data_IF_461277682096
#
_entry.id   IF_461277682096
#
_cell.length_a   1.000
_cell.length_b   1.000
_cell.length_c   1.000
_cell.angle_alpha   90.00
_cell.angle_beta   90.00
_cell.angle_gamma   90.00
#
_symmetry.space_group_name_H-M   'P 1'
#
loop_
_entity.id
_entity.type
_entity.pdbx_description
1 polymer ?
#
# COMPACT_ATOMS: atom_id res chain seq x y z
N UNK A 1 -6.52 -6.48 -17.33
CA UNK A 1 -5.99 -5.34 -16.74
C UNK A 1 -7.20 -5.50 -15.59
N UNK A 2 -7.12 -5.64 -14.57
CA UNK A 2 -8.25 -6.07 -13.31
C UNK A 2 -8.71 -3.93 -12.50
N UNK A 3 -7.13 -3.21 -12.90
CA UNK A 3 -7.61 -1.75 -12.66
C UNK A 3 -7.49 -1.63 -10.89
N UNK A 4 -7.12 -2.50 -10.43
CA UNK A 4 -6.85 -2.76 -8.74
C UNK A 4 -7.83 -3.43 -8.28
N UNK A 5 -8.89 -3.65 -8.88
CA UNK A 5 -10.14 -4.30 -8.23
C UNK A 5 -9.70 -6.11 -8.19
N UNK A 6 -10.30 -6.11 -6.80
CA UNK A 6 -9.91 -7.68 -6.57
C UNK A 6 -10.25 -8.85 -7.36
N UNK A 7 -12.22 -8.35 -7.39
CA UNK A 7 -13.08 -9.21 -8.01
C UNK A 7 -12.51 -9.61 -9.60
N UNK A 8 -12.06 -8.04 -10.20
CA UNK A 8 -11.41 -8.37 -11.56
C UNK A 8 -10.43 -9.03 -11.48
N UNK A 9 -9.27 -8.80 -10.37
CA UNK A 9 -8.20 -9.88 -10.71
C UNK A 9 -8.28 -11.16 -10.33
N UNK A 10 -9.42 -12.04 -9.63
CA UNK A 10 -10.22 -13.48 -9.46
C UNK A 10 -10.75 -13.74 -10.93
N UNK A 11 -11.42 -12.90 -11.35
CA UNK A 11 -11.71 -13.56 -12.91
C UNK A 11 -11.28 -13.54 -13.69
N UNK A 12 -10.24 -12.93 -13.67
CA UNK A 12 -9.05 -12.97 -14.90
C UNK A 12 -8.47 -14.19 -14.51
N UNK A 13 -7.95 -14.28 -13.38
CA UNK A 13 -6.78 -15.44 -12.98
C UNK A 13 -7.46 -16.45 -12.85
N UNK A 14 -8.93 -16.95 -13.02
CA UNK A 14 -10.06 -17.53 -13.17
C UNK A 14 -9.73 -18.36 -14.99
N UNK A 15 -10.13 -17.04 -15.86
CA UNK A 15 -9.75 -17.75 -16.61
C UNK A 15 -8.43 -17.98 -17.38
N UNK A 16 -7.46 -17.44 -17.07
CA UNK A 16 -6.05 -18.49 -17.11
C UNK A 16 -5.52 -19.61 -16.85
N UNK A 17 -5.99 -20.03 -15.72
CA UNK A 17 -6.46 -21.21 -15.15
C UNK A 17 -7.25 -22.22 -15.88
N UNK A 18 -8.70 -21.78 -16.44
CA UNK A 18 -9.62 -22.57 -16.95
C UNK A 18 -8.49 -23.01 -18.16
N UNK A 19 -7.91 -21.88 -18.99
CA UNK A 19 -7.21 -21.96 -20.22
C UNK A 19 -5.86 -22.37 -20.34
N UNK A 20 -5.46 -23.01 -19.19
CA UNK A 20 -4.26 -23.91 -18.44
C UNK A 20 -2.59 -23.49 -18.97
N UNK A 21 -2.97 -21.82 -19.27
CA UNK A 21 -1.59 -21.27 -19.08
C UNK A 21 -0.10 -21.51 -18.66
N UNK A 22 0.46 -21.76 -19.03
CA UNK A 22 1.69 -22.02 -18.43
C UNK A 22 2.52 -21.34 -17.31
N UNK A 23 2.29 -20.11 -17.06
CA UNK A 23 2.99 -19.15 -15.99
C UNK A 23 1.47 -17.91 -16.26
N UNK A 24 1.30 -17.42 -15.32
CA UNK A 24 1.04 -16.24 -14.59
C UNK A 24 1.63 -15.08 -13.93
N UNK A 25 1.85 -14.46 -14.78
CA UNK A 25 2.20 -12.96 -14.48
C UNK A 25 1.84 -12.23 -13.63
N UNK A 26 2.07 -11.62 -12.24
CA UNK A 26 0.85 -11.03 -11.15
C UNK A 26 1.43 -9.80 -10.74
N UNK A 27 1.00 -8.63 -11.42
CA UNK A 27 1.67 -7.60 -10.85
C UNK A 27 0.59 -6.91 -10.04
N UNK A 28 1.20 -6.55 -8.82
CA UNK A 28 1.10 -6.05 -7.58
C UNK A 28 0.51 -6.89 -6.47
N UNK A 29 -0.16 -6.42 -5.47
CA UNK A 29 -0.54 -7.10 -4.38
C UNK A 29 -1.94 -8.58 -4.44
N UNK A 30 -3.10 -7.36 -5.25
CA UNK A 30 -4.35 -7.67 -5.40
C UNK A 30 -4.02 -8.96 -6.49
N UNK A 31 -3.51 -8.88 -7.39
CA UNK A 31 -3.37 -9.95 -8.93
C UNK A 31 -2.43 -10.98 -7.84
N UNK A 32 -1.44 -11.07 -7.21
CA UNK A 32 -1.08 -12.01 -6.74
C UNK A 32 -1.59 -13.05 -5.90
N UNK A 33 -2.66 -12.22 -4.58
CA UNK A 33 -2.95 -12.53 -4.04
C UNK A 33 -4.54 -13.50 -4.74
N UNK A 34 -4.83 -13.04 -5.72
CA UNK A 34 -6.14 -13.93 -6.80
C UNK A 34 -5.13 -14.73 -7.62
N UNK A 35 -3.63 -14.83 -7.95
CA UNK A 35 -3.02 -15.77 -8.56
C UNK A 35 -2.76 -17.28 -7.50
N UNK A 36 -2.12 -17.06 -6.27
CA UNK A 36 -1.97 -17.87 -5.62
C UNK A 36 -2.84 -18.46 -4.90
N UNK A 37 -4.41 -17.71 -4.86
CA UNK A 37 -5.48 -18.80 -4.37
C UNK A 37 -6.04 -19.88 -5.11
N UNK A 38 -5.99 -19.09 -6.63
CA UNK A 38 -6.31 -19.94 -7.40
C UNK A 38 -6.01 -21.22 -8.08
N UNK A 39 -4.47 -21.13 -7.82
CA UNK A 39 -3.72 -22.11 -8.52
C UNK A 39 -2.74 -22.68 -7.60
N UNK A 40 -2.22 -24.00 -7.67
CA UNK A 40 -1.03 -24.61 -6.48
C UNK A 40 0.24 -25.24 -7.36
N UNK A 41 -0.62 -25.28 -8.93
CA UNK A 41 0.31 -25.95 -9.67
C UNK A 41 0.80 -25.02 -10.92
N UNK A 42 0.42 -24.08 -11.26
CA UNK A 42 0.98 -23.05 -12.32
C UNK A 42 1.83 -22.33 -11.89
N UNK A 43 3.17 -21.96 -12.26
CA UNK A 43 3.62 -21.19 -12.01
C UNK A 43 3.24 -19.78 -12.02
N UNK A 44 3.39 -18.79 -10.35
CA UNK A 44 2.90 -17.36 -10.09
C UNK A 44 4.32 -16.45 -10.32
N UNK A 45 4.13 -15.74 -10.70
CA UNK A 45 5.49 -15.00 -11.16
C UNK A 45 5.12 -13.19 -10.66
N UNK A 46 5.55 -12.88 -9.38
CA UNK A 46 4.94 -11.58 -9.32
C UNK A 46 5.90 -10.46 -8.99
N UNK A 47 5.70 -9.22 -9.48
CA UNK A 47 6.70 -7.99 -9.23
C UNK A 47 5.49 -7.11 -8.80
N UNK A 48 6.22 -5.97 -8.42
CA UNK A 48 5.84 -5.20 -7.82
C UNK A 48 4.85 -5.27 -6.03
N UNK A 49 5.75 -6.04 -5.60
CA UNK A 49 5.12 -6.94 -4.36
C UNK A 49 6.15 -6.35 -3.23
N UNK A 50 5.58 -5.81 -2.15
CA UNK A 50 6.38 -5.24 -1.33
C UNK A 50 6.80 -6.28 0.13
N UNK A 51 5.84 -6.97 -0.17
CA UNK A 51 6.75 -7.71 1.08
C UNK A 51 5.70 -9.68 1.53
N UNK A 52 6.15 -10.64 0.65
CA UNK A 52 5.36 -11.86 -0.48
C UNK A 52 4.95 -12.38 0.84
N UNK A 53 5.71 -12.93 2.26
CA UNK A 53 5.22 -13.41 3.45
C UNK A 53 4.01 -12.88 4.23
N UNK A 54 3.99 -11.27 4.19
CA UNK A 54 2.80 -10.50 4.65
C UNK A 54 1.74 -10.68 3.97
N UNK A 55 1.99 -10.15 2.62
CA UNK A 55 0.68 -10.33 1.22
C UNK A 55 -0.10 -11.52 0.72
N UNK A 56 0.63 -12.16 1.55
CA UNK A 56 0.41 -14.00 1.41
C UNK A 56 -0.31 -14.99 2.74
N UNK A 57 -0.21 -14.20 3.62
CA UNK A 57 -0.74 -14.75 4.97
C UNK A 57 0.04 -15.46 5.87
N UNK A 58 1.37 -15.15 5.60
CA UNK A 58 2.74 -15.71 6.32
C UNK A 58 2.71 -16.96 5.73
N UNK A 59 2.84 -16.96 4.57
CA UNK A 59 3.82 -18.60 3.59
C UNK A 59 3.55 -18.19 2.06
N UNK A 60 4.46 -18.74 1.91
CA UNK A 60 4.71 -17.86 0.32
C UNK A 60 4.57 -19.63 -0.51
N UNK A 61 3.28 -20.13 -1.05
CA UNK A 61 3.28 -21.40 -1.88
C UNK A 61 4.33 -21.63 -2.89
N UNK A 62 4.78 -22.79 -3.08
CA UNK A 62 5.75 -23.66 -3.71
C UNK A 62 5.54 -23.25 -4.90
N UNK A 63 5.07 -22.34 -5.46
CA UNK A 63 4.66 -22.35 -7.57
C UNK A 63 4.88 -21.00 -7.27
N UNK A 64 4.61 -20.00 -6.03
CA UNK A 64 5.22 -18.42 -5.96
C UNK A 64 6.84 -17.87 -5.93
N UNK A 65 6.66 -16.93 -7.08
CA UNK A 65 8.35 -16.83 -6.78
C UNK A 65 8.00 -15.13 -7.28
N UNK A 66 9.42 -14.32 -7.32
CA UNK A 66 9.11 -12.82 -7.84
C UNK A 66 10.05 -12.12 -7.47
N UNK A 67 9.61 -10.58 -7.82
CA UNK A 67 10.80 -9.86 -7.24
C UNK A 67 10.10 -8.48 -6.29
N UNK A 68 10.75 -8.15 -4.98
CA UNK A 68 9.92 -7.51 -4.43
C UNK A 68 10.32 -5.86 -4.50
N UNK A 69 9.87 -5.14 -4.23
CA UNK A 69 9.66 -3.37 -4.46
C UNK A 69 9.93 -2.36 -3.16
N UNK A 70 9.76 -3.34 -2.16
CA UNK A 70 9.99 -3.11 -0.63
C UNK A 70 10.83 -1.78 -0.36
N UNK A 71 10.40 -0.61 -0.28
CA UNK A 71 11.25 0.49 -0.05
C UNK A 71 12.10 0.62 1.05
N UNK A 72 13.27 1.06 1.23
CA UNK A 72 14.49 1.36 2.51
C UNK A 72 13.17 2.17 3.29
N UNK A 73 12.26 1.72 4.18
CA UNK A 73 11.43 2.35 5.01
C UNK A 73 12.61 3.34 6.06
N UNK A 74 13.61 2.98 6.92
CA UNK A 74 13.90 4.11 7.18
C UNK A 74 14.56 5.53 6.93
N UNK A 75 15.09 5.20 5.58
CA UNK A 75 15.11 6.55 4.78
C UNK A 75 14.13 7.73 4.76
N UNK A 76 12.34 6.92 4.41
CA UNK A 76 11.46 7.56 4.08
C UNK A 76 11.19 7.99 5.36
N UNK A 77 11.33 7.31 6.61
CA UNK A 77 11.00 8.03 7.92
C UNK A 77 12.31 9.35 8.17
N UNK A 78 12.89 9.01 8.01
CA UNK A 78 14.00 9.98 8.04
C UNK A 78 13.64 10.96 6.88
N UNK A 79 13.54 10.97 6.29
CA UNK A 79 12.95 12.02 4.70
C UNK A 79 12.42 13.16 5.31
N UNK A 80 11.39 12.56 6.01
CA UNK A 80 9.83 13.15 6.67
C UNK A 80 11.15 14.11 7.50
N UNK A 81 11.59 13.57 8.58
CA UNK A 81 12.35 14.12 9.87
C UNK A 81 13.02 15.80 9.22
N UNK A 82 14.08 15.00 7.94
CA UNK A 82 14.86 16.33 7.17
C UNK A 82 14.01 16.93 6.48
N UNK A 83 13.05 16.76 5.76
CA UNK A 83 12.40 17.82 4.89
C UNK A 83 10.81 18.84 5.79
N UNK A 84 10.55 18.50 6.94
CA UNK A 84 9.81 18.71 7.61
C UNK A 84 10.46 19.29 9.40
N UNK A 85 10.74 20.85 8.96
CA UNK A 85 11.56 21.01 9.97
C UNK A 85 10.72 20.96 11.47
N UNK A 86 10.93 20.36 12.44
CA UNK A 86 10.33 20.88 13.59
C UNK A 86 9.30 19.74 13.49
N UNK A 87 8.66 18.70 12.93
CA UNK A 87 7.73 17.92 12.64
C UNK A 87 7.56 17.26 13.86
N UNK A 88 6.16 17.13 15.22
CA UNK A 88 5.97 16.61 15.71
C UNK A 88 4.57 16.12 15.64
N UNK A 89 3.85 16.00 14.73
CA UNK A 89 3.08 15.15 14.12
C UNK A 89 2.71 14.44 12.81
N UNK A 90 2.83 13.39 12.40
CA UNK A 90 2.57 12.69 11.44
C UNK A 90 1.65 11.74 11.45
N UNK A 91 0.74 12.25 9.83
CA UNK A 91 -0.41 11.74 9.52
C UNK A 91 0.12 10.10 8.55
N UNK A 92 -0.64 8.91 8.86
CA UNK A 92 -0.10 7.84 8.26
C UNK A 92 -1.48 7.36 7.15
N UNK A 93 -1.49 7.93 5.68
CA UNK A 93 -2.62 8.21 5.24
C UNK A 93 -2.67 6.72 3.96
N UNK A 94 -3.78 5.72 4.26
CA UNK A 94 -3.77 4.64 3.45
C UNK A 94 -4.77 3.71 3.46
N UNK A 95 -4.85 3.00 2.29
CA UNK A 95 -5.94 1.87 2.09
C UNK A 95 -6.08 0.76 3.34
N UNK A 96 -6.73 0.52 4.13
CA UNK A 96 -7.10 -0.84 4.77
C UNK A 96 -6.91 -2.17 4.30
N UNK A 97 -7.98 -1.39 3.00
CA UNK A 97 -7.84 -3.19 2.41
C UNK A 97 -6.54 -3.72 1.47
N UNK A 98 -5.50 -2.95 1.83
CA UNK A 98 -4.04 -3.14 0.93
C UNK A 98 -3.35 -3.84 2.61
N UNK A 99 -2.83 -5.11 2.62
CA UNK A 99 -1.97 -5.41 3.60
C UNK A 99 -0.55 -5.01 3.25
N UNK A 100 -0.19 -4.48 2.17
CA UNK A 100 1.39 -4.14 1.82
C UNK A 100 1.46 -2.78 2.36
N UNK A 101 0.16 -1.82 2.22
CA UNK A 101 0.50 -0.58 2.98
C UNK A 101 0.47 -0.40 4.55
N UNK A 102 -0.50 -1.03 5.00
CA UNK A 102 -0.46 -1.66 6.58
C UNK A 102 0.98 -1.60 6.86
N UNK A 103 1.91 -2.85 6.44
CA UNK A 103 2.85 -3.05 6.71
C UNK A 103 4.03 -2.14 6.89
N UNK A 104 4.47 -1.46 5.73
CA UNK A 104 4.99 -0.36 5.74
C UNK A 104 4.76 1.05 7.22
N UNK A 105 3.12 1.27 6.60
CA UNK A 105 2.94 2.18 7.78
C UNK A 105 3.06 1.63 9.30
N UNK A 106 3.38 0.87 9.21
CA UNK A 106 3.82 0.08 10.96
C UNK A 106 5.03 0.13 11.31
N UNK A 107 5.84 -0.10 10.11
CA UNK A 107 6.93 -0.04 10.16
C UNK A 107 7.45 1.83 10.40
N UNK A 108 7.06 2.44 9.69
CA UNK A 108 7.54 4.00 9.72
C UNK A 108 6.81 4.48 10.43
N UNK A 109 5.72 4.25 11.32
CA UNK A 109 5.12 4.32 12.70
C UNK A 109 5.87 4.57 13.55
N UNK A 110 6.83 2.90 13.74
CA UNK A 110 7.47 2.91 14.73
C UNK A 110 8.97 3.40 14.36
N UNK A 111 9.82 3.86 13.85
CA UNK A 111 10.63 4.31 13.47
C UNK A 111 10.38 6.21 13.86
N UNK A 112 8.96 6.67 13.56
CA UNK A 112 8.94 8.33 13.71
C UNK A 112 9.06 8.08 15.38
N UNK A 113 8.37 7.34 16.08
CA UNK A 113 7.89 7.13 17.57
C UNK A 113 9.04 7.04 18.49
N UNK A 114 10.25 5.89 17.68
CA UNK A 114 11.31 6.14 18.17
C UNK A 114 12.08 7.32 17.99
N UNK A 115 11.91 8.36 17.11
CA UNK A 115 12.47 9.54 16.90
C UNK A 115 11.81 10.58 17.49
N UNK A 116 11.02 10.30 18.24
CA UNK A 116 10.18 11.23 19.21
C UNK A 116 8.96 12.21 18.58
N UNK A 117 8.60 11.62 17.01
CA UNK A 117 7.56 12.21 16.26
C UNK A 117 6.33 11.45 16.68
N UNK A 118 5.05 11.53 16.80
CA UNK A 118 4.12 11.27 17.08
C UNK A 118 3.25 10.68 16.08
N UNK A 119 2.95 9.59 15.75
CA UNK A 119 1.87 9.44 14.70
C UNK A 119 0.45 9.35 14.73
N UNK A 120 -0.27 8.98 14.02
CA UNK A 120 -1.89 9.07 13.71
C UNK A 120 -2.01 8.23 12.60
N UNK A 121 -2.48 6.87 12.08
CA UNK A 121 -3.88 6.01 10.94
C UNK A 121 -4.81 7.08 10.80
N UNK A 122 -4.34 7.07 9.43
CA UNK A 122 -5.47 7.70 8.68
C UNK A 122 -5.86 6.42 7.79
N UNK A 123 -7.29 6.06 7.82
CA UNK A 123 -7.88 4.64 6.69
C UNK A 123 -8.87 4.83 6.37
N UNK A 124 -8.71 4.65 4.66
CA UNK A 124 -10.17 4.41 3.94
C UNK A 124 -10.43 2.94 3.21
N UNK A 125 -11.24 2.85 3.05
CA UNK A 125 -11.27 1.52 2.74
C UNK A 125 -11.75 1.56 0.61
N UNK A 126 -11.94 2.64 0.44
CA UNK A 126 -12.23 3.03 -0.97
C UNK A 126 -12.00 4.54 -1.54
N UNK A 127 -12.00 4.44 -2.93
CA UNK A 127 -11.88 5.93 -3.06
C UNK A 127 -12.66 6.63 -2.66
N UNK A 128 -13.82 6.66 -2.43
CA UNK A 128 -14.69 7.28 -1.90
C UNK A 128 -14.79 8.22 -0.54
N UNK A 129 -13.88 7.50 0.34
CA UNK A 129 -13.56 8.14 1.86
C UNK A 129 -12.01 9.04 1.71
N UNK A 130 -11.34 8.84 0.67
CA UNK A 130 -10.27 9.52 0.48
C UNK A 130 -10.18 11.10 0.67
N UNK A 131 -11.34 10.95 0.13
CA UNK A 131 -10.96 13.39 0.45
C UNK A 131 -11.38 13.73 2.22
N UNK A 132 -12.75 13.05 2.64
CA UNK A 132 -13.06 12.91 4.70
C UNK A 132 -11.75 12.43 5.03
N UNK A 133 -11.31 11.46 4.68
CA UNK A 133 -10.13 11.30 5.72
C UNK A 133 -8.86 12.05 5.69
N UNK A 134 -8.78 12.34 4.28
CA UNK A 134 -7.43 13.38 4.39
C UNK A 134 -7.88 14.80 4.97
N UNK A 135 -9.07 14.94 5.00
CA UNK A 135 -9.59 16.42 5.60
C UNK A 135 -9.70 16.55 7.05
N UNK A 136 -10.13 15.18 7.71
CA UNK A 136 -9.57 14.64 8.85
C UNK A 136 -8.15 14.56 9.19
N UNK A 137 -7.33 14.77 8.95
CA UNK A 137 -5.76 14.46 9.29
C UNK A 137 -5.30 15.58 9.33
N UNK A 138 -6.03 16.96 8.36
CA UNK A 138 -5.93 18.55 8.03
C UNK A 138 -6.11 19.21 9.75
N UNK A 139 -7.52 18.18 10.02
CA UNK A 139 -8.54 19.30 11.05
C UNK A 139 -7.78 18.49 12.14
N UNK A 140 -6.86 17.49 12.49
CA UNK A 140 -6.40 17.39 13.74
C UNK A 140 -4.92 17.72 13.71
N UNK A 141 -4.66 18.18 12.78
CA UNK A 141 -2.72 19.73 13.09
C UNK A 141 -1.64 18.53 12.50
N UNK A 142 -1.61 17.39 11.92
CA UNK A 142 -0.61 17.01 11.56
C UNK A 142 -0.19 17.64 10.64
N UNK A 143 1.52 17.81 10.67
CA UNK A 143 2.28 18.43 10.80
C UNK A 143 3.31 18.02 8.92
N UNK A 144 2.84 16.79 8.34
CA UNK A 144 2.83 16.09 7.36
C UNK A 144 2.08 14.60 6.98
N UNK A 145 1.99 14.46 6.10
CA UNK A 145 1.49 13.22 5.73
C UNK A 145 2.76 11.78 4.93
N UNK A 146 2.14 10.90 5.47
CA UNK A 146 3.24 9.59 4.90
C UNK A 146 2.14 8.79 4.06
N UNK A 147 2.01 8.81 3.07
CA UNK A 147 1.76 7.51 2.51
C UNK A 147 2.33 6.72 1.47
N UNK A 148 2.03 5.00 2.16
CA UNK A 148 3.19 4.33 1.49
C UNK A 148 2.67 3.91 -0.24
N UNK A 149 3.44 2.72 -0.51
CA UNK A 149 3.05 2.13 -1.60
C UNK A 149 1.48 1.83 -1.64
N UNK A 150 0.71 2.27 -1.90
CA UNK A 150 -0.27 2.22 -1.64
C UNK A 150 -1.37 2.48 -3.41
N UNK A 151 -2.20 1.98 -3.99
CA UNK A 151 -2.51 1.44 -5.14
C UNK A 151 -3.98 2.60 -5.34
N UNK A 152 -4.30 2.48 -4.05
CA UNK A 152 -5.69 3.36 -4.08
C UNK A 152 -5.45 4.85 -3.79
N UNK A 153 -4.44 5.03 -3.28
CA UNK A 153 -4.19 6.52 -2.84
C UNK A 153 -3.43 6.63 -3.78
N UNK A 154 -2.29 6.13 -4.81
CA UNK A 154 -1.88 6.62 -6.06
C UNK A 154 -2.85 6.79 -6.79
N UNK A 155 -3.86 5.98 -7.26
CA UNK A 155 -4.96 6.71 -7.70
C UNK A 155 -5.54 7.94 -7.52
N UNK A 156 -5.82 8.17 -6.61
CA UNK A 156 -6.24 9.26 -5.99
C UNK A 156 -5.83 10.69 -5.01
N UNK A 157 -4.52 10.98 -5.76
CA UNK A 157 -3.19 11.68 -5.62
C UNK A 157 -3.76 13.52 -5.65
N UNK A 158 -4.86 13.76 -6.72
CA UNK A 158 -5.25 14.61 -7.23
C UNK A 158 -6.81 14.86 -5.84
N UNK A 159 -7.22 13.86 -5.62
CA UNK A 159 -8.04 14.67 -4.36
C UNK A 159 -7.34 14.52 -2.78
N UNK A 160 -6.38 13.97 -2.90
CA UNK A 160 -5.41 13.91 -1.23
C UNK A 160 -4.95 15.56 -1.59
N UNK A 161 -3.83 15.76 -2.81
CA UNK A 161 -3.42 17.10 -3.25
C UNK A 161 -4.70 18.35 -3.27
N UNK A 162 -5.65 18.35 -3.57
CA UNK A 162 -6.35 19.14 -3.62
C UNK A 162 -6.86 19.70 -1.98
N UNK A 163 -6.92 18.83 -0.90
CA UNK A 163 -7.16 19.09 0.56
C UNK A 163 -5.86 19.48 0.98
N UNK A 164 -4.21 18.57 0.89
CA UNK A 164 -3.49 19.34 1.92
C UNK A 164 -2.49 20.49 1.21
N UNK A 165 -2.76 20.33 -0.15
CA UNK A 165 -1.95 21.76 -0.76
C UNK A 165 -2.38 23.25 -0.47
N UNK A 166 -3.74 23.63 -0.07
CA UNK A 166 -4.36 24.93 0.53
C UNK A 166 -4.00 24.64 2.12
N UNK A 167 -3.65 23.67 2.85
CA UNK A 167 -3.56 23.95 4.24
C UNK A 167 -1.95 23.64 4.11
N UNK A 168 -1.31 23.50 3.19
CA UNK A 168 0.19 23.49 3.70
C UNK A 168 0.55 22.63 4.45
N UNK A 169 0.10 21.50 4.30
CA UNK A 169 0.54 20.15 4.60
C UNK A 169 1.11 19.15 3.77
N UNK A 170 2.69 19.12 4.03
CA UNK A 170 3.36 18.09 2.68
C UNK A 170 2.78 16.85 3.08
#
# INVERSE_FOLDING_TARGET
>A
NASGESTNCTTIVGGFVADTYDLIMANATAALQAASAATDTIPVLGTSITVYDVVLGGSIPKNVSGTSDLAPLEEQAKMITDLVPNVSKVGLLYCSAEANSEYQVDAVSKILEEAGVTTKKYTFNDSNDVTSVTESAVHDGVDAIYIPTDNTAANNTEAINNVMEPAGVP
#
